data_IF_296629573679
#
_entry.id   IF_296629573679
#
_cell.length_a   1.000
_cell.length_b   1.000
_cell.length_c   1.000
_cell.angle_alpha   90.00
_cell.angle_beta   90.00
_cell.angle_gamma   90.00
#
_symmetry.space_group_name_H-M   'P 1'
#
loop_
_entity.id
_entity.type
_entity.pdbx_description
1 polymer ?
#
# COMPACT_ATOMS: atom_id res chain seq x y z
N UNK A 1 17.48 -1.89 -1.89
CA UNK A 1 17.08 -1.52 -3.46
C UNK A 1 15.81 -2.50 -3.94
N UNK A 2 15.04 -2.24 -4.63
CA UNK A 2 13.68 -2.74 -4.75
C UNK A 2 13.70 -4.09 -5.82
N UNK A 3 13.10 -4.80 -6.00
CA UNK A 3 13.50 -5.88 -6.71
C UNK A 3 11.87 -5.72 -7.53
N UNK A 4 11.54 -5.99 -8.87
CA UNK A 4 10.62 -5.71 -9.65
C UNK A 4 9.77 -6.97 -9.85
N UNK A 5 8.71 -7.03 -9.39
CA UNK A 5 7.47 -7.95 -9.66
C UNK A 5 6.69 -7.41 -10.72
N UNK A 6 5.66 -7.96 -11.02
CA UNK A 6 4.55 -7.43 -12.37
C UNK A 6 4.20 -6.19 -12.01
N UNK A 7 3.50 -6.32 -10.52
CA UNK A 7 2.72 -5.16 -10.38
C UNK A 7 3.54 -4.05 -8.99
N UNK A 8 4.57 -4.95 -8.96
CA UNK A 8 5.14 -3.69 -7.51
C UNK A 8 6.76 -4.58 -7.39
N UNK A 9 7.29 -2.70 -6.75
CA UNK A 9 8.84 -3.74 -6.39
C UNK A 9 9.13 -3.81 -5.05
N UNK A 10 9.47 -4.67 -4.70
CA UNK A 10 9.90 -5.11 -3.28
C UNK A 10 11.35 -4.85 -2.87
N UNK A 11 11.31 -4.67 -1.19
CA UNK A 11 12.40 -4.04 -0.94
C UNK A 11 12.31 -4.66 0.73
N UNK A 12 12.90 -5.99 0.75
CA UNK A 12 12.67 -6.49 2.06
C UNK A 12 14.21 -6.46 3.20
N UNK A 13 13.74 -5.84 4.34
CA UNK A 13 15.12 -5.40 5.61
C UNK A 13 14.73 -6.13 6.88
N UNK A 14 15.19 -6.73 7.06
CA UNK A 14 14.99 -8.15 8.41
C UNK A 14 13.47 -8.27 8.75
N UNK A 15 12.74 -7.60 9.36
CA UNK A 15 11.68 -7.81 9.72
C UNK A 15 10.46 -6.69 8.80
N UNK A 16 11.04 -6.07 7.82
CA UNK A 16 10.00 -4.86 7.46
C UNK A 16 10.04 -5.39 6.43
N UNK A 17 9.01 -5.45 5.55
CA UNK A 17 8.83 -5.52 4.08
C UNK A 17 8.52 -4.01 3.28
N UNK A 18 8.91 -3.47 2.56
CA UNK A 18 8.27 -2.27 1.72
C UNK A 18 8.03 -2.76 0.36
N UNK A 19 6.60 -2.52 -0.15
CA UNK A 19 6.32 -2.89 -1.48
C UNK A 19 5.86 -1.42 -2.20
N UNK A 20 6.26 -1.13 -3.14
CA UNK A 20 5.77 -0.25 -3.63
C UNK A 20 4.82 -0.76 -5.17
N UNK A 21 3.14 -0.26 -5.06
CA UNK A 21 3.08 -0.39 -6.09
C UNK A 21 2.85 0.63 -7.00
N UNK A 22 2.28 0.17 -8.20
CA UNK A 22 2.19 1.19 -9.52
C UNK A 22 0.90 1.14 -10.32
N UNK A 23 0.65 2.65 -10.55
CA UNK A 23 -0.19 2.47 -12.02
C UNK A 23 -1.25 2.56 -11.72
N UNK A 24 -2.84 1.59 -11.83
CA UNK A 24 -4.31 1.84 -11.03
C UNK A 24 -4.23 0.50 -10.53
N UNK A 25 -5.16 0.88 -9.94
CA UNK A 25 -5.72 -0.78 -8.98
C UNK A 25 -7.28 -0.54 -9.17
N UNK A 26 -7.32 -1.70 -10.32
CA UNK A 26 -8.91 -1.55 -10.67
C UNK A 26 -9.59 -2.54 -10.49
N UNK A 27 -10.55 -3.32 -10.95
CA UNK A 27 -10.84 -4.36 -10.60
C UNK A 27 -10.32 -5.58 -11.16
N UNK A 28 -9.47 -5.30 -12.63
CA UNK A 28 -8.59 -6.83 -12.94
C UNK A 28 -7.54 -6.98 -12.32
N UNK A 29 -7.02 -5.98 -12.22
CA UNK A 29 -5.51 -5.86 -11.80
C UNK A 29 -5.80 -6.30 -10.36
N UNK A 30 -6.62 -6.04 -9.32
CA UNK A 30 -6.98 -6.03 -7.86
C UNK A 30 -6.71 -7.88 -7.57
N UNK A 31 -7.42 -8.28 -8.17
CA UNK A 31 -7.24 -10.09 -8.15
C UNK A 31 -5.77 -10.71 -8.29
N UNK A 32 -5.17 -10.20 -9.16
CA UNK A 32 -4.17 -10.78 -9.64
C UNK A 32 -2.96 -10.69 -8.51
N UNK A 33 -2.89 -8.61 -8.15
CA UNK A 33 -1.98 -7.88 -7.12
C UNK A 33 -2.52 -8.73 -5.78
N UNK A 34 -3.73 -8.79 -5.37
CA UNK A 34 -3.96 -9.39 -4.73
C UNK A 34 -3.18 -10.85 -3.91
N UNK A 35 -3.33 -12.33 -4.83
CA UNK A 35 -2.93 -12.81 -4.89
C UNK A 35 -1.13 -12.96 -4.29
N UNK A 36 -0.73 -12.05 -5.90
CA UNK A 36 1.05 -11.85 -5.67
C UNK A 36 1.11 -11.47 -4.14
N UNK A 37 0.68 -10.64 -3.56
CA UNK A 37 0.80 -10.09 -2.47
C UNK A 37 0.46 -11.07 -0.98
N UNK A 38 -0.78 -11.66 -1.13
CA UNK A 38 -0.70 -12.33 -0.25
C UNK A 38 0.82 -13.75 -0.12
N UNK A 39 0.64 -14.25 -1.40
CA UNK A 39 2.00 -15.20 -1.44
C UNK A 39 3.42 -14.41 -0.62
N UNK A 40 3.72 -13.46 -1.31
CA UNK A 40 4.48 -12.38 -0.49
C UNK A 40 4.35 -12.37 0.90
N UNK A 41 3.30 -12.28 1.66
CA UNK A 41 3.34 -11.92 2.60
C UNK A 41 3.36 -12.89 3.79
N UNK A 42 2.60 -14.11 2.66
CA UNK A 42 2.69 -15.82 3.62
C UNK A 42 4.14 -16.01 4.01
N UNK A 43 4.72 -16.01 3.00
CA UNK A 43 6.26 -16.45 2.63
C UNK A 43 6.99 -15.83 3.51
N UNK A 44 7.24 -14.35 3.38
CA UNK A 44 7.66 -13.27 4.29
C UNK A 44 7.70 -13.21 5.75
N UNK A 45 6.47 -13.31 6.34
CA UNK A 45 5.59 -12.76 7.60
C UNK A 45 6.82 -11.30 7.84
N UNK A 46 6.71 -10.54 7.69
CA UNK A 46 7.03 -9.38 7.95
C UNK A 46 6.33 -9.02 9.66
N UNK A 47 7.30 -8.16 10.17
CA UNK A 47 5.79 -8.01 11.36
C UNK A 47 5.40 -6.41 11.43
N UNK A 48 6.02 -5.82 10.05
CA UNK A 48 5.73 -4.53 9.61
C UNK A 48 5.75 -4.32 7.92
N UNK A 49 5.03 -4.04 7.43
CA UNK A 49 4.10 -4.20 5.84
C UNK A 49 4.30 -2.76 5.57
N UNK A 50 4.64 -1.89 4.83
CA UNK A 50 4.47 -0.57 4.54
C UNK A 50 4.00 -0.98 2.34
N UNK A 51 3.51 -0.36 2.41
CA UNK A 51 2.34 -0.42 1.13
C UNK A 51 2.68 1.01 0.50
N UNK A 52 3.74 0.86 -0.03
CA UNK A 52 4.30 3.01 -0.72
C UNK A 52 3.13 2.90 -2.04
N UNK A 53 2.23 3.66 -1.90
CA UNK A 53 1.10 4.63 -2.47
C UNK A 53 1.69 5.28 -3.77
N UNK A 54 2.94 6.25 -3.63
CA UNK A 54 3.49 7.43 -4.23
C UNK A 54 3.25 7.39 -5.75
N UNK A 55 3.10 5.86 -6.45
CA UNK A 55 3.45 5.44 -7.75
C UNK A 55 1.99 4.92 -8.23
N UNK A 56 0.68 4.77 -6.92
CA UNK A 56 -0.47 4.88 -7.16
C UNK A 56 -1.18 6.10 -8.45
N UNK A 57 -1.96 5.94 -9.22
CA UNK A 57 -2.47 7.43 -10.04
C UNK A 57 -3.75 7.27 -9.76
N UNK A 58 -4.67 6.28 -9.75
CA UNK A 58 -5.71 5.71 -9.30
C UNK A 58 -6.04 4.74 -8.54
N UNK A 59 -7.47 4.54 -7.73
CA UNK A 59 -7.79 3.29 -7.08
C UNK A 59 -9.73 3.22 -7.31
N UNK A 60 -9.79 1.85 -7.56
CA UNK A 60 -11.72 1.99 -7.03
C UNK A 60 -12.13 1.33 -5.86
N UNK A 61 -12.92 0.65 -5.93
CA UNK A 61 -13.43 0.11 -4.64
C UNK A 61 -12.56 -1.44 -4.52
N UNK A 62 -12.29 -1.70 -5.53
CA UNK A 62 -11.71 -3.10 -5.68
C UNK A 62 -9.99 -2.53 -4.93
N UNK A 63 -9.70 -1.30 -5.19
CA UNK A 63 -8.12 -1.21 -4.75
C UNK A 63 -8.71 -0.48 -2.95
N UNK A 64 -9.30 -0.35 -2.63
CA UNK A 64 -10.02 -0.30 -1.46
C UNK A 64 -9.67 -1.47 -0.57
N UNK A 65 -10.27 -2.35 -1.16
CA UNK A 65 -11.05 -3.80 -0.93
C UNK A 65 -9.52 -4.39 -0.93
N UNK A 66 -8.56 -4.51 -1.75
CA UNK A 66 -7.27 -5.02 -1.47
C UNK A 66 -6.88 -4.62 -0.67
N UNK A 67 -6.59 -3.38 -0.11
CA UNK A 67 -6.02 -3.03 1.19
C UNK A 67 -6.50 -3.46 2.64
N UNK A 68 -7.57 -3.38 2.18
CA UNK A 68 -8.37 -3.88 3.91
C UNK A 68 -8.35 -5.41 3.90
N UNK A 69 -8.30 -5.98 3.22
CA UNK A 69 -7.44 -7.56 3.13
C UNK A 69 -5.88 -7.80 3.22
N UNK A 70 -5.51 -7.11 2.60
CA UNK A 70 -3.84 -6.94 3.23
C UNK A 70 -3.78 -6.71 4.84
N UNK A 71 -4.52 -6.00 4.96
CA UNK A 71 -4.74 -5.23 6.85
C UNK A 71 -4.88 -6.45 7.29
N UNK A 72 -5.88 -6.86 7.31
CA UNK A 72 -6.55 -8.26 7.76
C UNK A 72 -5.38 -9.25 8.27
N UNK A 73 -4.89 -9.79 6.87
CA UNK A 73 -3.95 -10.28 6.84
C UNK A 73 -2.72 -10.45 7.65
N UNK A 74 -2.26 -8.83 7.85
CA UNK A 74 -1.14 -8.57 8.42
C UNK A 74 -1.60 -9.06 10.26
N UNK A 75 -3.21 -8.29 10.25
CA UNK A 75 -3.82 -8.75 11.64
C UNK A 75 -3.21 -10.16 12.24
N UNK A 76 -3.60 -11.27 11.42
CA UNK A 76 -3.46 -12.18 11.41
C UNK A 76 -2.44 -13.29 11.82
N UNK A 77 -1.39 -12.59 11.13
CA UNK A 77 0.11 -13.27 11.38
C UNK A 77 0.43 -11.89 12.36
N UNK A 78 -0.05 -11.29 13.15
CA UNK A 78 0.68 -10.52 13.86
C UNK A 78 1.59 -9.19 13.82
N UNK A 79 1.59 -8.99 12.56
CA UNK A 79 2.13 -7.67 12.72
C UNK A 79 1.80 -6.71 11.91
N UNK A 80 1.81 -5.12 11.80
CA UNK A 80 1.34 -4.13 11.10
C UNK A 80 1.48 -3.87 10.23
N UNK A 81 0.59 -3.32 9.04
CA UNK A 81 0.30 -2.58 7.79
C UNK A 81 0.57 -1.00 7.84
N UNK A 82 1.47 -0.09 6.96
CA UNK A 82 1.32 0.77 6.82
C UNK A 82 1.17 1.73 5.47
N UNK A 83 0.16 2.45 5.58
CA UNK A 83 0.29 2.85 4.27
C UNK A 83 1.18 4.25 3.74
N UNK A 84 2.11 4.38 2.94
CA UNK A 84 2.90 5.29 2.66
C UNK A 84 2.79 6.27 1.25
N UNK A 85 2.68 7.59 2.01
CA UNK A 85 2.89 8.68 0.26
C UNK A 85 1.95 8.29 -0.35
N UNK A 86 0.60 8.45 0.14
CA UNK A 86 -0.66 8.66 -1.33
C UNK A 86 -0.39 9.93 -1.35
N UNK A 87 -0.99 10.33 -2.68
CA UNK A 87 -0.91 11.83 -3.31
C UNK A 87 -2.31 11.91 -3.10
N UNK A 88 -2.74 13.41 -3.04
CA UNK A 88 -3.70 14.23 -2.47
C UNK A 88 -5.16 13.21 -2.63
N UNK A 89 -5.06 13.04 -3.96
CA UNK A 89 -6.01 12.19 -4.61
C UNK A 89 -6.45 10.75 -4.00
N UNK A 90 -5.87 9.70 -3.98
CA UNK A 90 -5.50 8.63 -3.45
C UNK A 90 -6.14 9.10 -1.86
N UNK A 91 -5.01 9.66 -0.85
CA UNK A 91 -5.73 10.09 0.19
C UNK A 91 -7.18 10.67 0.77
N UNK A 92 -8.17 11.51 -0.38
CA UNK A 92 -9.08 11.87 0.22
C UNK A 92 -10.27 10.63 -0.35
N UNK A 93 -9.57 9.72 -1.32
CA UNK A 93 -10.22 8.38 -1.22
C UNK A 93 -10.34 7.71 0.01
N UNK A 94 -8.79 7.32 0.27
CA UNK A 94 -9.14 6.52 1.88
C UNK A 94 -9.64 7.15 3.01
N UNK A 95 -10.03 9.09 2.77
CA UNK A 95 -10.89 9.48 4.13
C UNK A 95 -12.12 9.45 3.49
N UNK A 96 -12.70 9.31 2.56
CA UNK A 96 -13.42 9.27 2.11
C UNK A 96 -14.35 7.99 2.60
N UNK A 97 -13.51 6.70 2.54
CA UNK A 97 -13.92 5.68 3.00
C UNK A 97 -14.00 4.97 4.49
N UNK A 98 -13.16 5.97 5.00
CA UNK A 98 -13.14 5.54 6.31
C UNK A 98 -11.85 4.85 7.18
N UNK A 99 -11.33 4.57 5.54
CA UNK A 99 -10.01 3.59 6.27
C UNK A 99 -8.85 4.02 7.06
N UNK A 100 -9.09 5.82 7.07
CA UNK A 100 -7.75 6.57 7.64
C UNK A 100 -8.21 5.64 9.56
N UNK A 101 -9.19 5.34 9.38
CA UNK A 101 -9.16 5.55 10.70
C UNK A 101 -8.65 3.77 11.05
N UNK A 102 -8.52 3.08 10.48
CA UNK A 102 -7.90 1.63 10.84
C UNK A 102 -6.39 1.57 10.68
N UNK A 103 -6.08 2.35 9.88
CA UNK A 103 -4.79 2.43 8.89
C UNK A 103 -4.09 3.31 9.25
N UNK A 104 -2.61 2.67 10.04
CA UNK A 104 -1.70 3.79 9.69
C UNK A 104 -0.67 4.85 8.41
N UNK A 105 -1.45 5.85 8.00
CA UNK A 105 -1.18 6.21 6.90
C UNK A 105 0.48 7.60 7.43
N UNK A 106 1.34 7.44 6.50
CA UNK A 106 2.14 8.09 6.51
C UNK A 106 2.76 8.55 5.37
N UNK A 107 3.51 10.33 5.59
CA UNK A 107 3.84 10.68 4.44
C UNK A 107 2.99 11.28 3.03
N UNK A 108 1.75 11.66 3.85
CA UNK A 108 0.85 12.37 3.15
C UNK A 108 1.17 13.72 2.50
N UNK A 109 0.85 13.44 0.84
CA UNK A 109 0.70 14.60 -0.04
C UNK A 109 2.54 14.83 -0.39
N UNK A 110 3.00 13.90 0.05
CA UNK A 110 4.53 14.22 -0.08
C UNK A 110 5.11 14.52 -1.89
N UNK A 111 4.22 14.53 -2.26
CA UNK A 111 4.76 15.29 -3.11
C UNK A 111 4.73 16.78 -4.00
N UNK A 112 4.05 16.20 -3.56
CA UNK A 112 3.76 17.28 -3.69
C UNK A 112 4.29 17.80 -2.97
N UNK A 113 4.17 17.58 -2.35
CA UNK A 113 4.25 18.18 -2.22
C UNK A 113 5.36 18.80 -1.38
N UNK A 114 5.69 18.41 -1.90
CA UNK A 114 5.91 19.18 -2.04
C UNK A 114 5.84 19.56 -1.84
N UNK A 115 5.38 19.37 -2.06
CA UNK A 115 5.53 20.46 -2.13
C UNK A 115 5.05 21.31 -1.60
N UNK A 116 5.21 20.93 -0.75
CA UNK A 116 4.89 21.30 -1.08
C UNK A 116 5.85 21.81 -0.52
N UNK A 117 6.00 21.17 -0.23
CA UNK A 117 6.22 22.35 0.17
C UNK A 117 6.44 23.14 0.42
N UNK A 118 6.85 22.86 0.40
CA UNK A 118 6.62 23.71 -0.01
C UNK A 118 6.24 24.12 0.77
N UNK A 119 6.62 24.13 0.78
CA UNK A 119 6.24 25.19 0.92
C UNK A 119 6.54 25.74 0.88
#
# INVERSE_FOLDING_TARGET
MFKTEYHFEVKKRDWLLVVRLFGEIDHHGAVTLREDLDRLILKERPRRLVLDLSLIEFMDSAGLGLLMGRYRLMQDIGGVMVLSRPNQRIMKILRLSGMERFMEIEGVGAKGEQEDEAR
#
